data_IF_627873043798
#
_entry.id   IF_627873043798
#
_cell.length_a   1.000
_cell.length_b   1.000
_cell.length_c   1.000
_cell.angle_alpha   90.00
_cell.angle_beta   90.00
_cell.angle_gamma   90.00
#
_symmetry.space_group_name_H-M   'P 1'
#
loop_
_entity.id
_entity.type
_entity.pdbx_description
1 polymer ?
#
# COMPACT_ATOMS: atom_id res chain seq x y z
N UNK A 1 35.06 38.15 -17.11
CA UNK A 1 34.52 36.80 -17.34
C UNK A 1 34.17 35.38 -16.32
N UNK A 2 33.35 35.44 -15.20
CA UNK A 2 33.72 33.98 -14.73
C UNK A 2 32.63 33.47 -15.08
N UNK A 3 33.08 32.14 -15.46
CA UNK A 3 32.35 31.06 -15.91
C UNK A 3 31.27 30.10 -14.45
N UNK A 4 30.81 30.37 -13.95
CA UNK A 4 29.81 29.64 -13.36
C UNK A 4 29.49 28.47 -13.59
N UNK A 5 30.05 27.30 -13.37
CA UNK A 5 29.92 25.67 -13.31
C UNK A 5 28.58 25.59 -12.26
N UNK A 6 27.41 25.07 -12.93
CA UNK A 6 26.78 25.03 -11.68
C UNK A 6 26.80 23.12 -11.82
N UNK A 7 27.12 22.86 -10.81
CA UNK A 7 27.41 21.32 -10.27
C UNK A 7 25.83 20.93 -9.90
N UNK A 8 25.24 19.80 -11.02
CA UNK A 8 23.74 19.51 -10.12
C UNK A 8 24.44 18.43 -9.68
N UNK A 9 24.27 18.75 -8.01
CA UNK A 9 24.18 17.28 -7.51
C UNK A 9 22.90 16.57 -7.88
N UNK A 10 23.66 15.51 -9.00
CA UNK A 10 22.38 14.37 -8.47
C UNK A 10 22.70 13.14 -7.40
N UNK A 11 21.95 13.48 -6.73
CA UNK A 11 21.55 12.46 -5.21
C UNK A 11 20.78 11.28 -5.86
N UNK A 12 21.60 9.81 -5.88
CA UNK A 12 21.73 8.84 -6.55
C UNK A 12 20.00 8.20 -6.99
N UNK A 13 19.90 8.45 -8.40
CA UNK A 13 18.65 7.48 -8.82
C UNK A 13 19.52 6.13 -8.76
N UNK A 14 19.24 5.08 -8.30
CA UNK A 14 20.16 3.59 -8.65
C UNK A 14 19.72 3.13 -9.70
N UNK A 15 20.51 3.26 -11.32
CA UNK A 15 19.60 2.91 -12.24
C UNK A 15 19.80 1.17 -12.10
N UNK A 16 18.56 0.49 -12.31
CA UNK A 16 18.68 -1.36 -11.93
C UNK A 16 19.88 -2.18 -12.94
N UNK A 17 20.37 -2.42 -12.25
CA UNK A 17 21.47 -3.78 -12.69
C UNK A 17 20.55 -4.46 -13.59
N UNK A 18 21.25 -4.77 -14.98
CA UNK A 18 20.96 -5.86 -15.75
C UNK A 18 20.20 -7.17 -14.66
N UNK A 19 20.45 -7.74 -13.70
CA UNK A 19 19.90 -8.63 -12.88
C UNK A 19 19.79 -8.55 -11.94
N UNK A 20 19.19 -7.31 -11.90
CA UNK A 20 18.21 -6.59 -10.73
C UNK A 20 16.41 -6.96 -11.11
N UNK A 21 15.70 -7.89 -10.43
CA UNK A 21 14.61 -7.67 -10.30
C UNK A 21 13.47 -5.97 -9.46
N UNK A 22 12.66 -5.29 -10.32
CA UNK A 22 12.00 -4.52 -10.12
C UNK A 22 11.44 -4.81 -9.03
N UNK A 23 11.39 -3.99 -7.09
CA UNK A 23 10.29 -3.98 -6.32
C UNK A 23 8.74 -3.91 -6.96
N UNK A 24 7.80 -4.92 -7.25
CA UNK A 24 6.58 -5.07 -7.50
C UNK A 24 6.39 -3.59 -6.40
N UNK A 25 6.15 -3.56 -5.22
CA UNK A 25 5.87 -2.69 -3.94
C UNK A 25 5.71 -1.72 -4.14
N UNK A 26 6.59 -0.45 -5.27
CA UNK A 26 7.04 0.11 -5.41
C UNK A 26 5.69 0.75 -6.54
N UNK A 27 5.37 -0.07 -7.53
CA UNK A 27 4.03 0.14 -8.30
C UNK A 27 2.59 0.12 -7.70
N UNK A 28 2.59 -0.48 -6.37
CA UNK A 28 1.45 -0.60 -5.68
C UNK A 28 0.68 0.27 -5.12
N UNK A 29 -0.11 1.20 -5.65
CA UNK A 29 -0.41 2.57 -5.22
C UNK A 29 0.18 3.50 -5.28
N UNK A 30 0.62 3.75 -6.45
CA UNK A 30 1.54 4.43 -6.65
C UNK A 30 1.15 5.64 -7.94
N UNK A 31 1.23 6.87 -7.54
CA UNK A 31 0.77 7.96 -8.50
C UNK A 31 2.30 8.67 -9.23
N UNK A 32 1.98 8.52 -10.51
CA UNK A 32 3.68 8.84 -11.29
C UNK A 32 2.64 10.35 -12.27
N UNK A 33 3.27 10.93 -12.20
CA UNK A 33 3.31 12.16 -13.68
C UNK A 33 4.51 12.06 -14.94
N UNK A 34 4.19 12.07 -15.96
CA UNK A 34 4.74 11.71 -17.33
C UNK A 34 5.47 13.16 -17.31
N UNK A 35 6.87 12.80 -17.63
CA UNK A 35 7.90 13.81 -18.12
C UNK A 35 8.03 14.62 -19.20
N UNK A 36 8.94 13.31 -19.69
CA UNK A 36 9.53 13.33 -21.24
C UNK A 36 9.80 11.65 -21.69
N UNK A 37 9.80 11.87 -22.90
CA UNK A 37 10.21 10.91 -24.23
C UNK A 37 11.59 10.79 -24.29
N UNK A 38 12.62 10.60 -23.89
CA UNK A 38 13.67 9.94 -24.61
C UNK A 38 13.74 9.22 -25.48
N UNK A 39 14.85 9.43 -26.72
CA UNK A 39 14.99 8.60 -28.03
C UNK A 39 16.59 7.93 -27.76
N UNK A 40 16.76 7.31 -26.98
CA UNK A 40 18.21 6.37 -26.46
C UNK A 40 19.18 6.70 -27.68
N UNK A 41 19.24 6.27 -29.01
CA UNK A 41 19.69 5.78 -29.83
C UNK A 41 20.36 7.50 -29.95
N UNK A 42 19.39 8.31 -30.13
CA UNK A 42 19.80 9.87 -30.67
C UNK A 42 20.40 10.31 -29.09
N UNK A 43 19.83 10.03 -28.08
CA UNK A 43 19.79 10.64 -26.78
C UNK A 43 18.81 12.14 -27.01
N UNK A 44 18.14 12.04 -27.79
CA UNK A 44 17.04 13.53 -27.67
C UNK A 44 15.33 13.36 -27.24
N UNK A 45 15.08 14.25 -26.66
CA UNK A 45 14.00 14.36 -25.64
C UNK A 45 12.86 14.67 -26.94
N UNK A 46 12.22 13.86 -27.90
CA UNK A 46 11.33 13.48 -28.53
C UNK A 46 9.96 14.67 -28.24
N UNK A 47 9.51 14.15 -27.27
CA UNK A 47 8.29 14.71 -26.52
C UNK A 47 8.05 14.88 -24.82
N UNK A 48 7.95 16.13 -24.17
CA UNK A 48 8.04 16.73 -23.03
C UNK A 48 6.48 16.88 -22.52
N UNK A 49 5.92 16.44 -21.03
CA UNK A 49 5.13 17.01 -20.77
C UNK A 49 5.02 18.41 -20.87
N UNK A 50 4.18 19.00 -21.20
CA UNK A 50 3.55 20.84 -21.13
C UNK A 50 1.96 21.05 -20.96
N UNK A 51 2.00 22.53 -21.12
CA UNK A 51 0.16 22.30 -20.70
C UNK A 51 -0.58 21.81 -21.48
N UNK A 52 -0.39 21.47 -22.65
CA UNK A 52 -1.04 20.46 -23.69
C UNK A 52 -0.74 18.70 -23.16
N UNK A 53 0.14 18.41 -22.49
CA UNK A 53 0.50 17.16 -22.62
C UNK A 53 0.88 17.31 -20.52
N UNK A 54 -0.32 16.90 -20.06
CA UNK A 54 -0.33 17.00 -18.46
C UNK A 54 -1.15 15.17 -18.45
N UNK A 55 -0.28 14.27 -17.69
CA UNK A 55 -0.27 12.66 -18.03
C UNK A 55 -0.29 12.27 -16.74
N UNK A 56 -1.13 11.51 -15.70
CA UNK A 56 -1.10 11.34 -15.04
C UNK A 56 -1.25 9.37 -14.95
N UNK A 57 -0.58 8.78 -13.91
CA UNK A 57 -0.59 7.12 -14.14
C UNK A 57 -1.34 6.73 -12.58
N UNK A 58 -2.24 6.20 -12.27
CA UNK A 58 -1.99 5.18 -11.06
C UNK A 58 -2.06 3.88 -10.68
N UNK A 59 -1.01 3.42 -10.29
CA UNK A 59 -1.29 2.14 -10.16
C UNK A 59 -1.77 1.49 -8.64
N UNK A 60 -3.13 0.95 -8.86
CA UNK A 60 -3.75 0.73 -7.74
C UNK A 60 -3.18 -1.36 -7.29
N UNK A 61 -3.61 -1.43 -6.12
CA UNK A 61 -3.89 -2.20 -5.47
C UNK A 61 -4.02 -3.89 -6.02
N UNK A 62 -6.00 -3.51 -6.98
CA UNK A 62 -6.24 -4.53 -7.50
C UNK A 62 -5.57 -5.04 -9.31
N UNK A 63 -4.27 -4.62 -9.10
CA UNK A 63 -3.31 -4.93 -10.51
C UNK A 63 -4.71 -3.96 -11.39
N UNK A 64 -5.13 -3.04 -10.86
CA UNK A 64 -5.72 -1.79 -11.89
C UNK A 64 -5.13 -0.83 -12.07
N UNK A 65 -4.94 0.18 -13.59
CA UNK A 65 -4.49 0.99 -13.12
C UNK A 65 -5.51 2.34 -13.78
N UNK A 66 -5.75 3.54 -13.28
CA UNK A 66 -6.35 4.93 -13.87
C UNK A 66 -5.21 6.01 -14.44
N UNK A 67 -5.41 6.21 -15.24
CA UNK A 67 -4.93 7.29 -16.01
C UNK A 67 -5.57 8.02 -16.38
N UNK A 68 -4.67 9.52 -16.46
CA UNK A 68 -5.29 10.77 -17.08
C UNK A 68 -4.55 11.06 -18.22
N UNK A 69 -5.51 12.17 -18.98
CA UNK A 69 -4.42 12.43 -19.96
C UNK A 69 -5.42 13.69 -20.63
N UNK A 70 -4.89 15.22 -20.27
CA UNK A 70 -5.48 16.03 -20.91
C UNK A 70 -7.16 16.44 -20.29
N UNK A 71 -7.86 16.12 -18.91
CA UNK A 71 -8.94 15.97 -18.65
C UNK A 71 -9.91 14.81 -18.39
N UNK A 72 -9.62 13.62 -19.66
CA UNK A 72 -9.88 12.53 -19.56
C UNK A 72 -9.39 11.52 -18.85
N UNK A 73 -10.16 10.55 -17.95
CA UNK A 73 -9.73 9.24 -17.47
C UNK A 73 -10.02 8.01 -18.37
N UNK A 74 -9.57 7.16 -18.21
CA UNK A 74 -9.14 5.74 -18.80
C UNK A 74 -9.04 4.45 -17.55
N UNK A 75 -9.08 3.37 -17.75
CA UNK A 75 -8.87 2.52 -16.85
C UNK A 75 -8.33 1.30 -17.47
N UNK A 76 -7.60 0.59 -17.49
CA UNK A 76 -7.08 -0.91 -17.51
C UNK A 76 -6.47 -1.83 -16.47
N UNK A 77 -5.93 -2.85 -16.94
CA UNK A 77 -5.77 -3.80 -16.16
C UNK A 77 -3.36 -3.68 -15.91
N UNK A 78 -2.74 -3.61 -15.77
CA UNK A 78 -1.32 -4.08 -15.26
C UNK A 78 -0.86 -5.22 -14.23
N UNK A 79 0.29 -6.22 -15.14
CA UNK A 79 0.43 -7.08 -14.71
C UNK A 79 2.27 -6.65 -14.71
N UNK A 80 3.19 -7.13 -13.96
CA UNK A 80 4.80 -6.84 -13.99
C UNK A 80 5.21 -8.82 -13.65
N UNK A 81 5.73 -8.84 -15.13
CA UNK A 81 6.18 -10.38 -15.19
C UNK A 81 8.23 -10.09 -15.50
N UNK A 82 8.49 -10.14 -14.44
CA UNK A 82 9.97 -10.34 -14.20
C UNK A 82 10.06 -8.63 -14.16
N UNK A 83 11.05 -8.51 -15.76
CA UNK A 83 11.42 -6.43 -15.91
C UNK A 83 9.98 -6.42 -16.86
N UNK A 84 9.15 -7.00 -16.90
CA UNK A 84 8.32 -6.42 -18.17
C UNK A 84 6.69 -5.71 -17.49
N UNK A 85 6.77 -5.13 -17.79
CA UNK A 85 5.89 -4.43 -17.40
C UNK A 85 4.79 -4.49 -18.37
N UNK A 86 3.46 -5.02 -18.18
CA UNK A 86 2.13 -5.05 -19.10
C UNK A 86 1.48 -4.00 -18.75
N UNK A 87 0.97 -3.02 -19.67
CA UNK A 87 0.29 -1.85 -19.50
C UNK A 87 0.36 -1.33 -20.76
N UNK A 88 -1.17 -0.49 -20.84
CA UNK A 88 -1.44 0.38 -22.29
C UNK A 88 -1.14 1.62 -21.74
N UNK A 89 -0.19 2.14 -22.99
CA UNK A 89 0.42 3.89 -22.57
C UNK A 89 0.33 4.02 -24.47
N UNK A 90 -0.09 5.14 -24.73
CA UNK A 90 -0.11 5.39 -26.56
C UNK A 90 -0.24 4.05 -26.95
N UNK A 91 0.48 3.63 -27.85
CA UNK A 91 0.60 2.50 -28.68
C UNK A 91 0.98 1.04 -28.55
N UNK A 92 1.45 1.77 -27.57
CA UNK A 92 2.49 0.65 -26.74
C UNK A 92 1.24 -0.46 -25.63
N UNK A 93 1.40 -1.56 -25.36
CA UNK A 93 1.42 -2.75 -24.38
C UNK A 93 2.01 -3.18 -23.44
N UNK A 94 3.41 -3.00 -23.65
CA UNK A 94 4.43 -4.13 -23.23
C UNK A 94 5.77 -3.13 -23.15
N UNK A 95 6.51 -2.18 -22.03
CA UNK A 95 7.53 -1.66 -21.58
C UNK A 95 8.62 -2.90 -20.41
N UNK A 96 9.79 -2.23 -21.00
CA UNK A 96 10.82 -3.21 -19.58
C UNK A 96 11.18 -2.07 -19.21
N UNK A 97 10.97 -2.14 -17.37
CA UNK A 97 11.57 -1.42 -16.82
C UNK A 97 12.91 -0.84 -16.71
N UNK A 98 13.39 -0.06 -17.46
CA UNK A 98 15.02 0.18 -17.17
C UNK A 98 15.46 1.09 -16.15
N UNK A 99 14.50 1.62 -15.17
CA UNK A 99 14.53 2.06 -13.99
C UNK A 99 13.42 2.17 -13.21
N UNK A 100 13.78 1.88 -11.88
CA UNK A 100 12.67 1.86 -10.73
C UNK A 100 13.21 2.66 -9.58
N UNK A 101 12.39 3.41 -8.97
CA UNK A 101 12.82 3.81 -7.73
C UNK A 101 11.73 4.64 -6.96
N UNK A 102 11.96 5.05 -5.82
CA UNK A 102 10.87 5.91 -5.16
C UNK A 102 10.49 7.19 -5.56
N UNK A 103 11.02 7.53 -6.43
CA UNK A 103 10.85 8.96 -7.06
C UNK A 103 10.69 8.94 -8.94
N UNK A 104 11.18 8.39 -9.16
CA UNK A 104 11.55 7.65 -10.69
C UNK A 104 10.79 6.43 -11.56
N UNK A 105 10.39 6.53 -12.48
CA UNK A 105 10.30 5.49 -12.84
C UNK A 105 10.31 5.63 -14.60
N UNK A 106 10.88 4.78 -15.44
CA UNK A 106 11.78 4.73 -16.98
C UNK A 106 11.00 3.52 -17.14
N UNK A 107 9.78 3.44 -18.18
CA UNK A 107 9.36 2.72 -18.92
C UNK A 107 10.10 2.59 -20.15
N UNK A 108 10.39 1.66 -20.61
CA UNK A 108 11.46 1.75 -22.37
C UNK A 108 10.36 0.89 -22.97
N UNK A 109 10.58 0.99 -24.19
CA UNK A 109 9.74 0.39 -25.52
C UNK A 109 10.62 0.39 -26.67
N UNK A 110 10.93 -0.85 -27.53
CA UNK A 110 11.41 -1.09 -28.60
C UNK A 110 10.20 -1.26 -29.70
N UNK A 111 10.44 0.12 -30.73
CA UNK A 111 9.62 -0.29 -31.66
C UNK A 111 10.03 -1.69 -32.45
N UNK A 112 8.71 -2.46 -32.99
CA UNK A 112 8.68 -4.05 -33.32
C UNK A 112 9.55 -3.45 -34.75
N UNK A 113 9.68 -2.20 -35.68
CA UNK A 113 9.95 -1.97 -37.06
C UNK A 113 11.79 -1.58 -36.52
N UNK A 114 12.49 -1.68 -35.19
CA UNK A 114 13.67 -1.81 -35.21
C UNK A 114 14.32 -0.25 -35.53
N UNK A 115 13.35 0.80 -35.21
CA UNK A 115 13.93 2.06 -35.85
C UNK A 115 14.09 2.86 -34.36
N UNK A 116 14.23 2.19 -33.16
CA UNK A 116 14.73 3.07 -31.62
C UNK A 116 13.86 2.78 -30.74
N UNK A 117 14.68 2.67 -29.62
CA UNK A 117 14.11 2.57 -28.52
C UNK A 117 14.31 3.84 -27.77
N UNK A 118 12.75 3.99 -26.97
CA UNK A 118 11.99 5.09 -26.17
C UNK A 118 11.99 4.74 -25.09
N UNK A 119 12.43 5.75 -24.29
CA UNK A 119 12.02 5.51 -22.29
C UNK A 119 11.12 6.90 -21.94
N UNK A 120 10.41 6.20 -21.56
CA UNK A 120 9.45 7.12 -21.15
C UNK A 120 9.51 7.66 -19.25
N UNK A 121 9.87 8.56 -18.97
CA UNK A 121 10.13 9.07 -17.82
C UNK A 121 8.68 9.33 -17.12
N UNK A 122 8.73 9.33 -16.05
CA UNK A 122 8.22 8.98 -14.57
C UNK A 122 8.43 9.72 -13.51
N UNK A 123 7.77 10.90 -12.41
CA UNK A 123 8.04 10.99 -11.38
C UNK A 123 6.65 10.44 -10.50
N UNK A 124 7.28 10.97 -9.40
CA UNK A 124 6.20 10.05 -7.97
C UNK A 124 5.62 11.37 -7.61
N UNK A 125 4.48 11.49 -7.67
CA UNK A 125 3.42 12.56 -6.63
C UNK A 125 2.56 11.97 -5.95
N UNK A 126 2.46 12.80 -4.80
CA UNK A 126 1.31 12.38 -3.89
C UNK A 126 0.09 12.69 -4.30
N UNK A 127 -0.71 12.02 -3.26
CA UNK A 127 -2.35 12.43 -3.86
C UNK A 127 -3.09 13.95 -4.03
N UNK A 128 -2.60 14.87 -3.22
CA UNK A 128 -3.24 16.13 -3.47
C UNK A 128 -2.44 16.68 -4.71
N UNK A 129 -1.52 16.31 -5.44
CA UNK A 129 -0.71 16.98 -6.51
C UNK A 129 -1.41 15.89 -8.02
N UNK A 130 -2.73 15.35 -7.58
CA UNK A 130 -2.54 14.06 -9.18
C UNK A 130 -4.29 14.26 -9.16
N UNK A 131 -4.38 14.90 -10.11
CA UNK A 131 -6.27 14.45 -10.30
C UNK A 131 -7.37 13.32 -9.82
N UNK A 132 -6.65 12.00 -9.41
CA UNK A 132 -7.53 11.24 -8.47
C UNK A 132 -7.61 11.66 -7.38
N UNK A 133 -9.40 12.23 -7.91
CA UNK A 133 -9.97 11.96 -6.60
C UNK A 133 -10.66 10.93 -5.87
N UNK A 134 -10.55 10.72 -4.58
CA UNK A 134 -10.68 9.59 -3.76
C UNK A 134 -12.57 10.15 -3.54
N UNK A 135 -13.38 8.89 -3.78
CA UNK A 135 -15.00 8.54 -3.21
C UNK A 135 -14.92 9.12 -2.08
N UNK A 136 -15.14 9.75 -1.10
CA UNK A 136 -15.57 9.79 0.43
C UNK A 136 -15.85 8.76 1.26
N UNK A 137 -16.32 7.60 0.85
CA UNK A 137 -16.37 5.92 0.95
C UNK A 137 -15.43 4.77 0.79
N UNK A 138 -14.13 5.80 0.36
CA UNK A 138 -13.32 4.46 0.04
C UNK A 138 -12.27 4.30 1.33
N UNK A 139 -12.27 3.08 1.06
CA UNK A 139 -10.93 2.74 2.11
C UNK A 139 -9.39 3.70 1.80
N UNK A 140 -9.09 3.93 3.11
CA UNK A 140 -7.63 4.36 2.66
C UNK A 140 -6.24 3.84 2.58
N UNK A 141 -5.73 5.22 1.64
CA UNK A 141 -4.84 4.30 0.67
C UNK A 141 -3.81 3.24 1.46
N UNK A 142 -3.49 2.32 0.62
CA UNK A 142 -2.54 1.14 0.90
C UNK A 142 -1.37 1.08 0.92
N UNK A 143 -0.37 1.89 2.38
CA UNK A 143 0.90 1.77 2.04
C UNK A 143 1.53 0.64 2.22
N UNK A 144 2.13 0.12 0.76
CA UNK A 144 2.88 -1.51 0.81
C UNK A 144 4.03 -1.29 0.78
N UNK A 145 4.66 0.01 0.62
CA UNK A 145 6.14 0.07 1.44
C UNK A 145 6.19 -0.03 2.46
N UNK A 146 7.10 -1.39 3.01
CA UNK A 146 7.87 -1.28 4.16
C UNK A 146 8.89 -0.24 4.60
N UNK A 147 9.07 0.02 5.85
CA UNK A 147 9.61 1.01 5.85
C UNK A 147 10.95 -0.11 5.65
N UNK A 148 11.65 -0.08 4.82
CA UNK A 148 13.17 -0.80 5.61
C UNK A 148 13.84 0.52 6.24
N UNK A 149 14.00 -0.19 8.10
CA UNK A 149 14.78 0.31 9.03
C UNK A 149 15.92 0.46 8.25
N UNK A 150 16.71 1.14 7.45
CA UNK A 150 17.59 1.71 7.35
C UNK A 150 17.97 2.56 8.20
N UNK A 151 18.52 2.37 9.24
CA UNK A 151 19.13 2.84 10.41
C UNK A 151 20.08 3.93 9.57
N UNK A 152 20.17 5.05 9.27
CA UNK A 152 21.43 5.69 8.81
C UNK A 152 22.06 5.76 10.27
N UNK A 153 22.88 4.86 10.85
CA UNK A 153 24.04 5.31 11.73
C UNK A 153 25.10 6.02 11.30
N UNK A 154 24.53 7.33 11.99
CA UNK A 154 26.00 8.47 11.07
C UNK A 154 25.29 9.56 12.27
N UNK A 155 25.13 9.43 13.34
CA UNK A 155 25.20 10.71 14.78
C UNK A 155 26.53 10.15 15.41
N UNK A 156 27.85 10.41 14.95
CA UNK A 156 29.01 10.48 15.51
C UNK A 156 29.51 11.65 15.23
N UNK A 157 29.66 12.43 16.42
CA UNK A 157 30.70 13.50 16.53
C UNK A 157 29.50 14.42 17.29
N UNK A 158 29.17 14.35 18.59
CA UNK A 158 29.23 15.42 19.35
C UNK A 158 28.73 14.85 20.81
N UNK A 159 29.54 14.18 21.30
CA UNK A 159 29.28 14.15 22.95
C UNK A 159 30.76 13.59 23.42
N UNK A 160 31.90 14.46 23.83
CA UNK A 160 31.56 15.37 24.69
C UNK A 160 31.86 14.81 26.40
N UNK A 161 33.21 15.27 26.23
CA UNK A 161 33.84 14.67 27.30
C UNK A 161 33.40 14.36 28.60
N UNK A 162 32.40 14.69 29.13
CA UNK A 162 31.14 14.31 30.34
C UNK A 162 30.58 13.26 30.67
N UNK A 163 30.24 12.46 29.52
CA UNK A 163 29.77 10.92 29.89
C UNK A 163 30.66 9.93 30.38
N UNK A 164 31.72 9.88 30.91
CA UNK A 164 32.95 9.05 31.39
C UNK A 164 32.68 8.83 32.99
N UNK A 165 31.76 9.98 33.67
CA UNK A 165 31.98 9.99 35.36
C UNK A 165 30.23 9.57 35.61
N UNK A 166 29.30 9.33 34.93
CA UNK A 166 27.74 8.77 35.29
C UNK A 166 27.78 7.39 34.90
N UNK A 167 27.87 6.37 35.70
CA UNK A 167 27.08 5.17 35.83
C UNK A 167 27.05 3.95 34.90
N UNK A 168 28.20 3.33 35.67
CA UNK A 168 27.96 1.88 35.27
C UNK A 168 26.65 1.24 35.94
N UNK A 169 25.36 1.41 35.03
CA UNK A 169 24.57 0.62 34.50
C UNK A 169 23.94 -0.42 33.78
N UNK A 170 24.51 -1.75 34.38
CA UNK A 170 24.53 -3.13 33.50
C UNK A 170 23.79 -3.00 32.27
N UNK A 171 23.86 -2.64 30.92
CA UNK A 171 23.40 -2.71 29.82
C UNK A 171 23.26 -4.17 30.41
N UNK A 172 21.64 -5.09 29.88
CA UNK A 172 21.28 -5.98 29.13
C UNK A 172 22.04 -6.47 28.01
N UNK A 173 22.16 -7.92 27.52
CA UNK A 173 22.32 -7.83 26.34
C UNK A 173 21.81 -7.71 25.24
N UNK A 174 21.79 -6.92 24.09
CA UNK A 174 21.33 -6.91 23.00
C UNK A 174 20.15 -7.98 23.16
N UNK A 175 18.93 -7.55 23.88
CA UNK A 175 17.73 -8.43 22.84
C UNK A 175 17.48 -7.93 21.34
N UNK A 176 17.10 -9.16 20.81
CA UNK A 176 17.34 -8.76 19.14
C UNK A 176 15.71 -7.90 19.05
N UNK A 177 16.07 -6.95 18.05
CA UNK A 177 14.81 -5.87 18.09
C UNK A 177 13.71 -6.85 18.02
N UNK A 178 12.61 -7.03 18.27
CA UNK A 178 10.96 -7.80 18.13
C UNK A 178 10.81 -7.30 16.53
N UNK A 179 10.48 -8.53 15.72
CA UNK A 179 10.35 -7.79 14.54
C UNK A 179 8.92 -7.48 14.16
N UNK A 180 8.69 -6.51 13.29
CA UNK A 180 7.70 -5.58 12.77
C UNK A 180 6.35 -6.34 12.34
N UNK A 181 5.26 -6.00 13.36
CA UNK A 181 4.23 -6.20 13.19
C UNK A 181 3.05 -5.55 13.58
N UNK A 182 2.21 -5.75 12.35
CA UNK A 182 1.02 -4.23 12.06
C UNK A 182 -0.08 -4.90 11.23
N UNK A 183 -1.25 -5.04 11.88
CA UNK A 183 -2.50 -5.38 11.56
C UNK A 183 -3.46 -4.01 11.66
N UNK A 184 -4.13 -3.87 10.33
CA UNK A 184 -4.82 -3.13 10.00
C UNK A 184 -6.17 -3.62 9.28
N UNK A 185 -7.97 -3.45 10.40
CA UNK A 185 -8.82 -4.10 9.48
C UNK A 185 -9.77 -2.65 9.61
N UNK A 186 -9.80 -2.76 7.91
CA UNK A 186 -11.16 -1.77 8.06
C UNK A 186 -12.45 -2.01 7.15
N UNK A 187 -13.72 -1.63 7.63
CA UNK A 187 -14.83 -2.07 7.21
C UNK A 187 -15.44 -3.62 7.86
N UNK A 188 -15.86 -4.46 6.89
CA UNK A 188 -16.54 -5.04 6.90
C UNK A 188 -17.74 -5.07 7.55
N UNK A 189 -19.35 -5.05 7.28
CA UNK A 189 -20.33 -4.67 7.48
C UNK A 189 -21.30 -4.04 6.33
N UNK A 190 -22.74 -3.63 6.66
CA UNK A 190 -23.68 -3.23 5.64
C UNK A 190 -23.92 -1.59 6.28
N UNK A 191 -23.53 -0.42 5.69
CA UNK A 191 -23.50 0.84 5.43
C UNK A 191 -25.85 1.06 5.64
N UNK A 192 -26.24 1.21 6.66
CA UNK A 192 -27.86 1.34 6.63
C UNK A 192 -28.45 0.81 7.66
N UNK A 193 -29.70 0.65 7.73
CA UNK A 193 -30.38 0.18 9.02
C UNK A 193 -30.82 1.68 9.92
N UNK A 194 -31.22 1.74 10.81
CA UNK A 194 -31.59 3.25 12.35
C UNK A 194 -30.43 3.67 12.69
N UNK A 195 -28.93 3.01 12.52
CA UNK A 195 -27.74 3.78 12.74
C UNK A 195 -27.01 3.22 12.15
N UNK A 196 -26.67 3.64 10.69
CA UNK A 196 -25.23 3.75 9.96
C UNK A 196 -23.79 3.69 10.63
N UNK A 197 -22.85 2.34 10.08
CA UNK A 197 -21.90 2.75 10.66
C UNK A 197 -20.64 3.63 10.06
N UNK A 198 -20.30 4.47 9.98
CA UNK A 198 -19.56 5.66 9.73
C UNK A 198 -18.12 5.16 9.15
N UNK A 199 -17.33 4.45 10.16
CA UNK A 199 -15.98 4.04 10.52
C UNK A 199 -16.02 3.14 11.60
N UNK A 200 -15.40 2.09 11.01
CA UNK A 200 -14.72 0.83 12.01
C UNK A 200 -13.57 0.53 11.20
N UNK A 201 -12.55 0.79 12.53
CA UNK A 201 -11.42 0.38 12.15
C UNK A 201 -10.04 -0.11 12.90
N UNK A 202 -9.80 -1.40 13.30
CA UNK A 202 -9.31 -2.05 14.15
C UNK A 202 -7.73 -1.76 13.29
N UNK A 203 -6.41 -1.27 14.60
CA UNK A 203 -5.19 -1.40 14.20
C UNK A 203 -4.31 -1.85 15.70
N UNK A 204 -3.87 -2.81 14.86
CA UNK A 204 -2.78 -3.82 16.35
C UNK A 204 -1.40 -3.19 15.77
N UNK A 205 -0.70 -2.87 16.92
CA UNK A 205 0.71 -2.31 16.62
C UNK A 205 1.62 -3.07 17.02
N UNK A 206 3.19 -3.21 15.97
CA UNK A 206 3.81 -3.92 16.79
C UNK A 206 4.00 -4.30 18.63
N UNK A 207 3.83 -3.28 19.26
CA UNK A 207 4.06 -3.05 20.63
C UNK A 207 3.02 -4.15 21.32
N UNK A 208 1.84 -4.68 20.28
CA UNK A 208 0.78 -5.28 20.95
C UNK A 208 -0.69 -4.58 21.76
N UNK A 209 -0.06 -2.70 21.27
CA UNK A 209 -1.32 -1.53 20.96
C UNK A 209 -2.51 -2.18 19.98
N UNK A 210 -3.64 -2.34 20.46
CA UNK A 210 -4.73 -2.73 19.91
C UNK A 210 -5.79 -0.91 19.80
N UNK A 211 -6.35 -0.53 18.81
CA UNK A 211 -6.96 0.90 18.66
C UNK A 211 -7.87 0.42 18.18
N UNK A 212 -9.00 0.40 17.98
CA UNK A 212 -10.53 0.10 17.64
C UNK A 212 -11.21 1.30 18.19
N UNK A 213 -11.73 1.95 16.62
CA UNK A 213 -12.30 3.30 16.06
C UNK A 213 -13.65 3.08 16.01
N UNK A 214 -14.38 3.17 16.40
CA UNK A 214 -15.92 3.00 15.88
C UNK A 214 -16.60 3.84 16.08
N UNK A 215 -17.44 4.45 14.56
CA UNK A 215 -18.38 5.31 14.77
C UNK A 215 -19.76 5.47 13.94
N UNK A 216 -20.66 5.13 14.28
CA UNK A 216 -22.48 5.72 14.04
C UNK A 216 -22.67 7.24 13.65
N UNK A 217 -23.78 6.94 12.39
CA UNK A 217 -24.38 8.21 12.30
C UNK A 217 -24.89 9.19 13.85
N UNK A 218 -25.56 8.05 14.85
CA UNK A 218 -26.48 8.41 15.46
C UNK A 218 -25.02 8.57 16.80
N UNK A 219 -24.29 7.57 16.98
CA UNK A 219 -22.96 7.89 18.17
C UNK A 219 -22.14 8.30 17.68
N UNK A 220 -21.10 9.03 18.31
CA UNK A 220 -19.87 9.87 18.01
C UNK A 220 -19.04 8.96 18.01
N UNK A 221 -17.76 9.13 17.63
CA UNK A 221 -16.48 8.74 17.65
C UNK A 221 -16.05 7.74 19.16
N UNK A 222 -16.27 6.30 18.98
CA UNK A 222 -15.87 5.66 20.19
C UNK A 222 -14.78 4.85 19.69
N UNK A 223 -13.41 5.09 20.36
CA UNK A 223 -12.09 4.90 20.55
C UNK A 223 -11.74 3.75 22.00
N UNK A 224 -12.07 2.35 21.58
CA UNK A 224 -11.18 1.57 22.79
C UNK A 224 -9.83 1.31 22.15
N UNK A 225 -9.10 1.27 23.18
CA UNK A 225 -7.89 0.96 23.42
C UNK A 225 -7.32 -0.15 24.44
N UNK A 226 -6.69 -1.37 23.89
CA UNK A 226 -6.67 -2.20 25.14
C UNK A 226 -4.73 -2.74 24.23
N UNK A 227 -4.12 -3.37 24.93
CA UNK A 227 -2.82 -3.89 24.78
C UNK A 227 -2.96 -5.14 24.92
N UNK A 228 -2.56 -6.15 23.83
CA UNK A 228 -2.59 -7.77 23.78
C UNK A 228 -0.87 -7.87 23.96
N UNK A 229 -0.97 -8.96 24.49
CA UNK A 229 0.84 -9.53 24.98
C UNK A 229 1.34 -9.98 23.90
N UNK A 230 3.01 -9.14 23.61
CA UNK A 230 3.47 -9.98 22.61
C UNK A 230 3.46 -11.03 21.81
N UNK A 231 3.70 -12.13 23.21
CA UNK A 231 3.76 -13.60 22.53
C UNK A 231 2.04 -13.78 22.03
N UNK A 232 0.82 -13.88 22.70
CA UNK A 232 -0.11 -13.68 21.43
C UNK A 232 -0.13 -13.03 20.65
N UNK A 233 0.38 -11.95 20.50
CA UNK A 233 0.37 -11.15 18.82
C UNK A 233 1.40 -12.06 18.01
N UNK A 234 2.35 -12.92 17.98
CA UNK A 234 3.25 -13.41 17.58
C UNK A 234 2.52 -15.06 17.60
N UNK A 235 1.76 -15.57 18.27
CA UNK A 235 1.30 -16.87 17.94
C UNK A 235 0.24 -16.73 17.02
N UNK A 236 -0.48 -15.46 16.84
CA UNK A 236 -1.42 -14.95 16.07
C UNK A 236 -1.06 -14.59 14.60
N UNK A 237 0.06 -14.36 14.47
CA UNK A 237 0.67 -14.00 13.06
C UNK A 237 1.25 -15.48 12.84
N UNK A 238 1.99 -16.38 13.30
CA UNK A 238 2.59 -17.68 13.04
C UNK A 238 1.17 -18.61 12.75
N UNK A 239 -0.27 -18.23 12.95
CA UNK A 239 -1.40 -18.91 12.82
C UNK A 239 -1.60 -18.20 11.26
N UNK A 240 -1.88 -17.32 11.21
CA UNK A 240 -2.15 -16.37 9.88
C UNK A 240 -1.52 -17.02 8.55
N UNK A 241 -0.19 -16.93 9.14
CA UNK A 241 1.01 -17.86 8.20
C UNK A 241 0.64 -18.96 7.52
N UNK A 242 0.47 -19.90 8.76
CA UNK A 242 -0.32 -21.43 8.35
C UNK A 242 -1.52 -21.04 7.43
N UNK A 243 -2.85 -20.23 7.72
CA UNK A 243 -3.56 -20.01 6.91
C UNK A 243 -3.74 -19.28 5.43
N UNK A 244 -2.34 -19.21 5.14
CA UNK A 244 -1.83 -18.86 3.83
C UNK A 244 -2.50 -17.58 3.16
N UNK A 245 -2.21 -16.50 4.23
CA UNK A 245 -2.95 -15.34 4.13
C UNK A 245 -2.18 -14.62 2.96
N UNK A 246 -0.93 -14.67 3.06
CA UNK A 246 0.03 -13.91 2.07
C UNK A 246 -0.44 -14.43 0.94
N UNK A 247 -0.33 -15.65 0.81
CA UNK A 247 -0.68 -16.24 -0.79
C UNK A 247 -2.03 -16.13 -1.48
N UNK A 248 -2.82 -15.38 -0.30
CA UNK A 248 -4.23 -15.12 -0.87
C UNK A 248 -4.63 -14.51 -2.22
N UNK A 249 -6.22 -13.96 -2.75
CA UNK A 249 -5.80 -12.81 -3.74
C UNK A 249 -6.04 -11.55 -3.44
N UNK A 250 -5.23 -10.77 -3.81
CA UNK A 250 -5.51 -8.94 -3.35
C UNK A 250 -6.96 -8.62 -3.31
N UNK A 251 -7.28 -9.30 -4.10
CA UNK A 251 -9.05 -8.42 -3.98
C UNK A 251 -10.02 -9.11 -4.63
N UNK A 252 -11.03 -9.86 -3.72
CA UNK A 252 -12.45 -10.52 -3.87
C UNK A 252 -13.42 -9.61 -4.22
N UNK A 253 -13.59 -9.57 -5.31
CA UNK A 253 -14.60 -8.72 -6.08
C UNK A 253 -15.79 -9.78 -6.20
N UNK A 254 -16.85 -8.77 -6.97
CA UNK A 254 -18.24 -9.08 -7.39
C UNK A 254 -17.98 -9.51 -9.24
N UNK A 255 -18.31 -11.19 -9.14
CA UNK A 255 -18.46 -11.55 -10.66
C UNK A 255 -19.86 -11.69 -11.39
N UNK A 256 -20.87 -12.19 -10.79
CA UNK A 256 -22.02 -11.83 -10.93
C UNK A 256 -23.03 -10.48 -10.55
N UNK A 257 -23.89 -10.45 -11.75
CA UNK A 257 -24.84 -9.30 -11.84
C UNK A 257 -25.47 -8.69 -10.28
N UNK A 258 -26.29 -10.37 -9.49
CA UNK A 258 -26.39 -10.50 -8.51
C UNK A 258 -25.84 -9.49 -7.56
N UNK A 259 -24.39 -10.18 -7.23
CA UNK A 259 -23.33 -9.11 -6.48
C UNK A 259 -23.45 -7.57 -7.02
N UNK A 260 -23.68 -7.46 -8.02
CA UNK A 260 -23.76 -6.12 -8.38
C UNK A 260 -24.70 -5.50 -8.01
N UNK A 261 -25.80 -5.68 -8.25
CA UNK A 261 -27.28 -5.21 -8.05
C UNK A 261 -27.01 -4.87 -5.77
N UNK A 262 -26.73 -6.25 -5.36
CA UNK A 262 -26.76 -5.94 -4.06
C UNK A 262 -25.90 -4.84 -3.49
N UNK A 263 -24.64 -4.61 -4.10
CA UNK A 263 -23.97 -3.21 -3.89
C UNK A 263 -24.57 -1.78 -3.36
N UNK A 264 -25.97 -1.49 -4.23
CA UNK A 264 -26.83 -0.32 -4.70
C UNK A 264 -28.24 -0.60 -3.63
N UNK A 265 -27.84 -1.86 -3.46
CA UNK A 265 -29.38 -2.21 -2.27
C UNK A 265 -28.93 -1.61 -0.87
N UNK A 266 -29.63 -0.83 -0.01
CA UNK A 266 -29.76 -0.62 1.44
C UNK A 266 -30.02 -2.00 2.30
N UNK A 267 -29.61 -2.19 3.13
CA UNK A 267 -28.03 -1.13 3.90
C UNK A 267 -26.99 -1.55 2.60
N UNK A 268 -26.16 -0.46 2.46
CA UNK A 268 -25.65 -0.93 1.13
C UNK A 268 -23.77 -1.46 1.85
N UNK A 269 -23.73 -2.20 1.12
CA UNK A 269 -22.00 -2.98 1.73
C UNK A 269 -21.08 -2.34 1.95
N UNK A 270 -19.96 -2.22 3.04
CA UNK A 270 -18.76 -1.57 3.62
C UNK A 270 -17.63 -2.78 2.89
N UNK A 271 -16.78 -2.43 1.83
CA UNK A 271 -16.20 -3.36 1.69
C UNK A 271 -14.93 -3.81 2.79
N UNK A 272 -14.91 -5.02 2.81
CA UNK A 272 -13.32 -5.01 4.35
C UNK A 272 -12.10 -5.03 3.56
N UNK A 273 -11.67 -4.21 4.24
CA UNK A 273 -10.13 -4.58 4.26
C UNK A 273 -9.29 -5.06 5.58
N UNK A 274 -8.23 -6.15 5.12
CA UNK A 274 -7.21 -6.58 5.84
C UNK A 274 -5.89 -6.35 5.63
N UNK A 275 -4.92 -5.73 6.39
CA UNK A 275 -4.06 -5.27 5.66
C UNK A 275 -2.92 -6.32 7.39
N UNK A 276 -2.14 -7.06 6.60
CA UNK A 276 -1.32 -7.73 7.75
C UNK A 276 0.10 -6.90 7.13
N UNK A 277 1.13 -6.79 8.18
CA UNK A 277 2.58 -6.77 7.99
C UNK A 277 3.36 -7.35 8.72
N UNK A 278 4.33 -8.74 8.50
CA UNK A 278 4.75 -9.40 9.20
C UNK A 278 6.72 -9.53 8.84
N UNK A 279 7.15 -8.65 9.68
CA UNK A 279 8.53 -8.36 8.99
C UNK A 279 9.11 -7.43 7.33
N UNK A 280 9.64 -8.22 7.10
CA UNK A 280 9.44 -8.05 5.32
C UNK A 280 7.84 -8.31 4.55
N UNK A 281 7.68 -9.19 4.96
CA UNK A 281 6.15 -9.97 4.15
C UNK A 281 5.07 -8.45 4.81
N UNK A 282 4.40 -8.41 3.69
CA UNK A 282 3.08 -7.14 3.56
C UNK A 282 2.11 -7.97 2.50
N UNK A 283 0.22 -8.28 3.13
CA UNK A 283 -0.29 -8.52 2.34
C UNK A 283 -1.60 -7.55 2.38
N UNK A 284 -2.20 -7.05 1.58
CA UNK A 284 -4.00 -6.40 1.63
C UNK A 284 -3.76 -7.44 0.92
N UNK A 285 -5.76 -7.60 1.50
CA UNK A 285 -6.80 -8.28 1.46
C UNK A 285 -8.07 -7.06 1.44
N UNK A 286 -8.46 -7.14 0.23
CA UNK A 286 -10.06 -6.47 -0.02
C UNK A 286 -11.44 -7.67 -0.51
N UNK A 287 -11.79 -7.16 0.29
CA UNK A 287 -13.37 -8.20 0.22
C UNK A 287 -14.56 -7.05 -0.23
N UNK A 288 -14.52 -7.11 -1.77
CA UNK A 288 -15.94 -6.12 -2.04
C UNK A 288 -17.60 -5.94 -1.19
N UNK A 289 -17.73 -7.53 -0.53
CA UNK A 289 -19.12 -8.00 0.61
C UNK A 289 -18.46 -8.95 1.12
N UNK A 290 -18.04 -8.63 2.21
CA UNK A 290 -17.82 -9.48 3.46
C UNK A 290 -19.01 -10.15 4.22
N UNK A 291 -19.04 -11.19 4.33
CA UNK A 291 -19.96 -12.06 4.76
C UNK A 291 -21.38 -12.45 4.53
N UNK A 292 -22.33 -12.88 5.66
CA UNK A 292 -23.58 -13.04 4.82
C UNK A 292 -24.58 -12.15 5.09
N UNK A 293 -25.73 -11.78 4.22
CA UNK A 293 -26.71 -11.16 4.77
C UNK A 293 -27.71 -12.10 5.05
N UNK A 294 -29.09 -11.25 5.69
CA UNK A 294 -29.89 -11.42 6.47
C UNK A 294 -30.40 -12.95 5.80
N UNK A 295 -30.31 -13.19 4.67
CA UNK A 295 -30.69 -14.63 4.28
C UNK A 295 -29.82 -15.39 4.15
N UNK A 296 -29.12 -15.73 4.45
CA UNK A 296 -27.23 -16.23 4.55
C UNK A 296 -26.78 -16.20 3.50
N UNK A 297 -26.84 -15.60 2.16
CA UNK A 297 -26.36 -15.40 0.91
C UNK A 297 -24.79 -14.94 0.91
N UNK A 298 -23.80 -15.17 0.84
CA UNK A 298 -22.76 -15.34 0.47
C UNK A 298 -22.84 -14.65 -0.81
N UNK A 299 -22.15 -13.46 -1.12
CA UNK A 299 -22.48 -12.84 -2.58
C UNK A 299 -20.56 -12.22 -3.37
N UNK A 300 -19.93 -12.56 -2.50
CA UNK A 300 -18.48 -12.64 -3.29
C UNK A 300 -17.88 -14.46 -2.43
N UNK A 301 -17.42 -14.96 -3.50
CA UNK A 301 -16.64 -15.67 -3.65
C UNK A 301 -15.01 -15.64 -2.46
N UNK A 302 -14.27 -15.66 -1.61
CA UNK A 302 -13.16 -15.57 -0.60
C UNK A 302 -13.26 -16.73 0.22
N UNK A 303 -12.13 -17.00 0.60
CA UNK A 303 -11.51 -18.48 1.39
C UNK A 303 -12.30 -18.32 2.53
N UNK A 304 -12.72 -19.06 3.10
CA UNK A 304 -13.09 -19.24 4.63
C UNK A 304 -11.85 -19.16 5.70
N UNK A 305 -10.49 -19.11 5.46
CA UNK A 305 -10.01 -19.08 6.38
C UNK A 305 -9.25 -17.09 6.26
N UNK A 306 -10.01 -16.75 5.93
CA UNK A 306 -9.58 -15.42 6.19
C UNK A 306 -11.44 -14.73 6.79
N UNK A 307 -12.24 -15.47 6.72
CA UNK A 307 -13.72 -15.10 7.69
C UNK A 307 -12.44 -15.41 8.99
N UNK A 308 -12.17 -16.79 9.50
CA UNK A 308 -11.38 -17.13 10.72
C UNK A 308 -10.64 -16.01 10.98
N UNK A 309 -9.03 -15.24 10.12
CA UNK A 309 -8.86 -14.69 10.26
C UNK A 309 -9.00 -13.34 11.12
N UNK A 310 -10.15 -12.90 10.46
CA UNK A 310 -11.24 -11.13 10.50
C UNK A 310 -12.00 -12.28 12.37
N UNK A 311 -12.38 -12.87 12.24
CA UNK A 311 -13.11 -13.30 13.23
C UNK A 311 -11.80 -13.22 14.74
N UNK A 312 -10.33 -13.85 14.73
CA UNK A 312 -9.90 -13.42 15.87
C UNK A 312 -9.63 -12.04 15.96
N UNK A 313 -9.31 -11.09 15.33
CA UNK A 313 -9.00 -10.20 15.08
C UNK A 313 -10.51 -9.08 15.79
N UNK A 314 -11.32 -9.56 15.76
CA UNK A 314 -12.64 -8.95 16.36
C UNK A 314 -12.81 -9.60 17.87
N UNK A 315 -12.69 -10.44 17.70
CA UNK A 315 -12.23 -11.36 19.04
C UNK A 315 -11.41 -11.19 20.27
N UNK A 316 -10.07 -10.57 19.58
CA UNK A 316 -9.36 -9.56 20.48
C UNK A 316 -9.72 -8.29 20.79
N UNK A 317 -10.27 -7.49 19.75
CA UNK A 317 -11.08 -5.95 19.99
C UNK A 317 -12.13 -6.01 20.99
N UNK A 318 -12.70 -7.46 20.95
CA UNK A 318 -14.08 -6.89 21.50
C UNK A 318 -13.93 -7.55 23.09
N UNK A 319 -13.10 -8.84 23.24
CA UNK A 319 -12.80 -9.15 24.80
C UNK A 319 -12.83 -8.41 25.99
N UNK A 320 -13.73 -8.61 26.71
CA UNK A 320 -13.60 -7.79 28.04
C UNK A 320 -11.89 -8.12 29.03
N UNK A 321 -11.64 -6.18 29.28
CA UNK A 321 -10.13 -6.67 30.08
C UNK A 321 -10.37 -6.90 31.28
N UNK A 322 -9.80 -8.27 31.34
CA UNK A 322 -9.03 -8.91 32.59
C UNK A 322 -8.74 -7.73 33.67
N UNK A 323 -8.98 -7.54 34.94
CA UNK A 323 -9.04 -6.63 35.46
C UNK A 323 -7.02 -6.68 36.31
N UNK A 324 -6.09 -7.47 35.48
CA UNK A 324 -5.38 -8.06 36.18
C UNK A 324 -3.80 -7.72 34.95
N UNK A 325 -3.43 -6.24 35.02
CA UNK A 325 -2.10 -6.32 35.21
C UNK A 325 -1.47 -4.73 35.12
N UNK A 326 -2.18 -3.97 36.02
CA UNK A 326 -1.13 -2.71 36.92
C UNK A 326 -0.40 -3.29 37.19
N UNK A 327 1.33 -3.27 36.34
CA UNK A 327 2.63 -3.19 37.09
C UNK A 327 2.92 -2.06 37.56
#
# INVERSE_FOLDING_TARGET
MLLLFVVINTAGAQQLSPWDLPDERLFVESKWKYTYTLHLESNTIIHKADNNYDYYLYFRYDNTYQQYLNGKFSRGTWQLDARTLHYSFQNADRFTIAQLSKNKLVLEFKQPNSRGTYQYHFVRVSSSEAPFVKPSNELPEVIVEAEQNVKKSKAEKKKGFWSWFRRKDKAEPNKPEPVYINIELVGGGYYGGIDPVLKDYIRIKTDGRLIQEFQTVRKGLMVNKKNIPREELEQFIEWVVKQRFFEMEKVYDCTDPVCFQRKTKKPTPVPLRLSITYGIKKKVVTVAIWGEDDRKTKYVDYPPQLDNIIDAIQRMASRMEDPLVKK
#
